data_IF_852131945556
#
_entry.id   IF_852131945556
#
_cell.length_a   1.000
_cell.length_b   1.000
_cell.length_c   1.000
_cell.angle_alpha   90.00
_cell.angle_beta   90.00
_cell.angle_gamma   90.00
#
_symmetry.space_group_name_H-M   'P 1'
#
loop_
_entity.id
_entity.type
_entity.pdbx_description
1 polymer ?
#
# COMPACT_ATOMS: atom_id res chain seq x y z
N UNK A 1 -17.79 10.21 -1.96
CA UNK A 1 -16.17 9.25 -0.89
C UNK A 1 -15.09 9.11 -1.77
N UNK A 2 -14.03 9.50 -1.79
CA UNK A 2 -13.02 8.97 -1.92
C UNK A 2 -12.85 7.63 -1.84
N UNK A 3 -11.86 6.97 -2.10
CA UNK A 3 -11.36 5.05 -1.64
C UNK A 3 -10.79 5.38 -0.14
N UNK A 4 -9.89 6.78 0.05
CA UNK A 4 -9.41 7.14 1.28
C UNK A 4 -10.47 7.00 2.52
N UNK A 5 -11.17 8.11 2.46
CA UNK A 5 -12.51 7.71 2.78
C UNK A 5 -12.96 6.59 3.19
N UNK A 6 -13.51 5.98 2.21
CA UNK A 6 -14.04 4.45 2.30
C UNK A 6 -13.54 3.25 3.48
N UNK A 7 -11.82 3.32 3.08
CA UNK A 7 -11.24 2.46 3.99
C UNK A 7 -11.08 3.21 5.55
N UNK A 8 -10.89 4.43 5.95
CA UNK A 8 -10.91 4.97 6.68
C UNK A 8 -12.19 4.76 7.62
N UNK A 9 -12.96 4.63 7.01
CA UNK A 9 -14.27 4.68 7.71
C UNK A 9 -14.78 3.16 7.86
N UNK A 10 -14.55 2.39 7.40
CA UNK A 10 -14.92 0.87 6.92
C UNK A 10 -13.94 -0.17 7.68
N UNK A 11 -12.52 -0.06 7.34
CA UNK A 11 -11.51 -0.89 7.69
C UNK A 11 -10.75 -1.10 9.08
N UNK A 12 -11.63 -1.14 10.13
CA UNK A 12 -11.47 -0.53 11.19
C UNK A 12 -10.47 -1.75 12.22
N UNK A 13 -11.17 -3.04 11.84
CA UNK A 13 -10.84 -4.03 12.46
C UNK A 13 -10.13 -5.11 12.44
N UNK A 14 -8.75 -6.13 12.60
CA UNK A 14 -7.79 -7.35 12.39
C UNK A 14 -7.77 -6.63 11.11
N UNK A 15 -7.50 -7.88 10.15
CA UNK A 15 -6.64 -8.00 8.93
C UNK A 15 -7.34 -6.71 7.89
N UNK A 16 -7.97 -6.26 8.11
CA UNK A 16 -9.40 -5.14 7.72
C UNK A 16 -8.07 -3.60 7.69
N UNK A 17 -7.83 -2.95 8.73
CA UNK A 17 -7.13 -2.10 9.46
C UNK A 17 -5.60 -2.08 9.21
N UNK A 18 -5.24 -2.99 8.93
CA UNK A 18 -3.70 -3.12 8.13
C UNK A 18 -3.57 -2.35 6.89
N UNK A 19 -4.70 -2.27 6.16
CA UNK A 19 -5.11 -1.69 4.74
C UNK A 19 -4.59 -0.19 5.12
N UNK A 20 -5.27 0.33 6.24
CA UNK A 20 -5.24 1.77 6.38
C UNK A 20 -3.93 1.78 7.06
N UNK A 21 -3.19 1.21 7.86
CA UNK A 21 -1.79 1.78 8.72
C UNK A 21 -0.83 1.26 7.66
N UNK A 22 -0.86 0.55 6.40
CA UNK A 22 0.16 0.17 5.67
C UNK A 22 0.28 1.91 5.20
N UNK A 23 -0.83 1.83 4.43
CA UNK A 23 -0.99 3.11 3.23
C UNK A 23 -0.66 4.39 4.24
N UNK A 24 -1.51 4.92 5.24
CA UNK A 24 -0.69 5.94 6.21
C UNK A 24 0.85 5.47 6.72
N UNK A 25 1.44 4.84 7.00
CA UNK A 25 2.98 4.36 7.23
C UNK A 25 3.70 4.76 6.20
N UNK A 26 3.22 3.79 4.94
CA UNK A 26 3.91 4.03 3.80
C UNK A 26 4.01 5.90 3.40
N UNK A 27 2.92 6.58 3.14
CA UNK A 27 2.87 8.23 3.03
C UNK A 27 3.93 9.06 4.18
N UNK A 28 3.97 8.53 5.60
CA UNK A 28 5.03 9.10 6.18
C UNK A 28 6.47 8.64 5.81
N UNK A 29 6.40 7.50 5.28
CA UNK A 29 8.04 6.91 4.85
C UNK A 29 8.65 7.93 3.80
N UNK A 30 7.27 8.36 2.69
CA UNK A 30 7.73 8.96 1.49
C UNK A 30 7.69 10.68 1.99
N UNK A 31 7.50 11.01 3.01
CA UNK A 31 7.02 12.46 3.31
C UNK A 31 8.63 12.63 3.97
N UNK A 32 9.26 11.84 4.78
CA UNK A 32 10.11 11.67 5.24
C UNK A 32 11.78 11.69 4.67
N UNK A 33 11.30 11.53 2.91
CA UNK A 33 12.12 11.10 1.89
C UNK A 33 12.48 9.76 1.40
N UNK A 34 11.90 8.96 2.38
CA UNK A 34 12.79 7.21 2.32
C UNK A 34 11.89 6.67 1.13
N UNK A 35 13.06 6.02 0.55
CA UNK A 35 12.51 5.07 -0.63
C UNK A 35 11.79 3.66 -0.54
N UNK A 36 10.80 3.29 -1.85
CA UNK A 36 10.31 2.26 -1.31
C UNK A 36 11.35 1.17 -1.86
N UNK A 37 11.30 -0.04 -1.16
CA UNK A 37 11.78 -0.83 -1.68
C UNK A 37 10.83 -2.07 -2.31
N UNK A 38 10.51 -3.37 -2.48
CA UNK A 38 9.38 -4.51 -2.98
C UNK A 38 10.18 -5.43 -3.06
N UNK A 39 9.87 -6.49 -2.46
CA UNK A 39 9.90 -7.72 -2.13
C UNK A 39 8.42 -8.61 -2.15
N UNK A 40 8.47 -9.50 -3.23
CA UNK A 40 7.13 -10.05 -3.59
C UNK A 40 7.48 -11.89 -4.60
N UNK A 41 6.71 -12.47 -3.86
CA UNK A 41 6.62 -13.44 -4.03
C UNK A 41 6.25 -13.71 -5.65
N UNK A 42 6.82 -14.48 -6.93
CA UNK A 42 6.91 -14.95 -8.00
C UNK A 42 4.88 -14.80 -8.45
N UNK A 43 4.19 -15.85 -7.71
CA UNK A 43 2.67 -15.68 -8.13
C UNK A 43 2.15 -14.08 -7.61
N UNK A 44 2.51 -13.33 -7.31
CA UNK A 44 1.92 -12.24 -7.20
C UNK A 44 3.05 -11.33 -8.87
N UNK A 45 4.03 -12.06 -8.87
CA UNK A 45 4.34 -11.30 -10.54
C UNK A 45 3.62 -11.72 -11.27
N UNK A 46 3.25 -12.91 -11.69
CA UNK A 46 2.93 -13.43 -12.43
C UNK A 46 1.26 -12.92 -12.78
N UNK A 47 0.63 -12.36 -11.38
CA UNK A 47 -0.25 -12.02 -11.33
C UNK A 47 -0.44 -10.21 -11.91
N UNK A 48 0.61 -9.66 -11.84
CA UNK A 48 1.01 -8.25 -12.34
C UNK A 48 1.15 -7.59 -11.57
N UNK A 49 1.15 -7.87 -9.79
CA UNK A 49 0.90 -6.78 -9.33
C UNK A 49 2.27 -5.83 -9.26
N UNK A 50 3.53 -6.30 -9.58
CA UNK A 50 4.82 -5.01 -10.09
C UNK A 50 4.40 -4.12 -11.08
N UNK A 51 3.76 -4.64 -11.59
CA UNK A 51 3.61 -3.34 -12.61
C UNK A 51 2.54 -2.05 -12.14
N UNK A 52 1.42 -2.69 -11.16
CA UNK A 52 0.58 -2.05 -10.63
C UNK A 52 1.56 -1.03 -9.57
N UNK A 53 2.41 -1.69 -8.93
CA UNK A 53 3.70 -1.09 -8.02
C UNK A 53 4.96 -0.26 -8.73
N UNK A 54 4.95 -0.69 -9.89
CA UNK A 54 6.03 -0.04 -10.55
C UNK A 54 6.19 1.55 -10.65
N UNK A 55 5.12 2.32 -10.45
CA UNK A 55 5.09 4.21 -10.44
C UNK A 55 5.17 4.44 -8.75
N UNK A 56 5.45 3.48 -8.04
CA UNK A 56 5.81 3.73 -6.21
C UNK A 56 7.47 3.19 -5.80
N UNK A 57 7.86 2.78 -7.05
CA UNK A 57 9.48 2.49 -6.18
C UNK A 57 10.06 2.87 -7.28
N UNK A 58 9.90 3.68 -7.86
CA UNK A 58 11.19 4.89 -8.61
C UNK A 58 11.49 6.30 -7.90
#
# INVERSE_FOLDING_TARGET
MSIREFVDLHYSHFNSRELRNAARAYEAHLNTGGKMLVSMAGAMSTAGIGRLLSRAIQ
#
